data_IF_963429090270
#
_entry.id   IF_963429090270
#
_cell.length_a   1.000
_cell.length_b   1.000
_cell.length_c   1.000
_cell.angle_alpha   90.00
_cell.angle_beta   90.00
_cell.angle_gamma   90.00
#
_symmetry.space_group_name_H-M   'P 1'
#
loop_
_entity.id
_entity.type
_entity.pdbx_description
1 polymer ?
#
# COMPACT_ATOMS: atom_id res chain seq x y z
N UNK A 1 6.25 24.54 -0.35
CA UNK A 1 5.43 23.73 0.70
C UNK A 1 5.79 23.62 1.62
N UNK A 2 5.19 23.38 2.76
CA UNK A 2 5.76 23.07 4.18
C UNK A 2 6.03 21.29 4.10
N UNK A 3 7.38 20.59 4.30
CA UNK A 3 7.03 19.63 4.07
C UNK A 3 7.05 18.62 5.90
N UNK A 4 6.33 17.96 5.65
CA UNK A 4 6.08 16.77 7.34
C UNK A 4 6.98 17.08 7.97
N UNK A 5 7.23 17.38 8.99
CA UNK A 5 8.34 17.17 9.86
C UNK A 5 8.38 16.14 11.19
N UNK A 6 8.62 14.76 10.61
CA UNK A 6 7.87 13.29 11.35
C UNK A 6 8.55 13.58 12.34
N UNK A 7 10.04 13.77 12.12
CA UNK A 7 10.94 14.04 14.30
C UNK A 7 10.55 14.73 14.39
N UNK A 8 9.89 15.56 14.31
CA UNK A 8 9.26 16.76 15.15
C UNK A 8 8.12 16.12 16.34
N UNK A 9 7.95 14.91 15.57
CA UNK A 9 6.48 14.49 16.34
C UNK A 9 7.46 12.97 17.32
N UNK A 10 9.01 12.57 17.15
CA UNK A 10 9.28 11.71 17.76
C UNK A 10 9.80 12.38 18.87
N UNK A 11 10.24 13.58 18.78
CA UNK A 11 10.53 14.54 20.49
C UNK A 11 9.40 14.86 20.90
N UNK A 12 8.44 15.21 20.60
CA UNK A 12 7.19 15.19 21.22
C UNK A 12 6.83 13.67 21.95
N UNK A 13 7.20 12.45 21.53
CA UNK A 13 6.76 11.06 22.28
C UNK A 13 6.73 11.23 23.36
N UNK A 14 7.87 11.79 24.52
CA UNK A 14 7.78 11.65 25.92
C UNK A 14 6.75 12.37 26.85
N UNK A 15 6.92 13.50 25.92
CA UNK A 15 5.57 14.67 26.75
C UNK A 15 4.25 14.34 26.55
N UNK A 16 3.79 13.22 25.21
CA UNK A 16 2.49 12.80 24.92
C UNK A 16 2.10 11.49 25.70
N UNK A 17 3.06 10.72 25.91
CA UNK A 17 3.34 9.51 26.85
C UNK A 17 2.80 10.06 28.42
N UNK A 18 3.59 11.18 28.74
CA UNK A 18 3.50 11.69 30.21
C UNK A 18 1.98 12.21 30.24
N UNK A 19 1.66 12.91 29.20
CA UNK A 19 -0.01 13.79 29.49
C UNK A 19 -0.99 12.48 29.21
N UNK A 20 -0.79 11.35 28.68
CA UNK A 20 -2.07 10.58 28.51
C UNK A 20 -1.55 9.25 29.50
N UNK A 21 -0.33 8.86 30.22
CA UNK A 21 -0.26 7.98 30.88
C UNK A 21 0.64 8.26 32.09
N UNK A 22 0.46 9.50 32.11
CA UNK A 22 1.13 9.87 33.69
C UNK A 22 2.17 10.06 33.76
N UNK A 23 3.15 9.42 33.13
CA UNK A 23 4.55 9.16 32.91
C UNK A 23 5.13 9.30 31.38
N UNK A 24 7.10 9.11 31.57
CA UNK A 24 7.04 9.05 30.50
C UNK A 24 8.01 7.43 30.50
N UNK A 25 8.14 6.53 29.03
CA UNK A 25 8.84 5.37 28.94
C UNK A 25 10.07 5.39 28.72
N UNK A 26 10.88 4.53 29.21
CA UNK A 26 12.31 4.28 28.47
C UNK A 26 12.36 2.95 27.63
N UNK A 27 11.83 2.92 26.66
CA UNK A 27 12.23 1.66 25.52
C UNK A 27 13.32 1.06 25.45
N UNK A 28 14.66 2.27 25.42
CA UNK A 28 15.53 1.73 25.17
C UNK A 28 16.29 0.78 26.08
N UNK A 29 16.04 1.26 27.14
CA UNK A 29 16.21 0.03 28.23
C UNK A 29 15.75 -1.47 28.33
N UNK A 30 14.54 -1.52 27.77
CA UNK A 30 13.33 -2.44 27.57
C UNK A 30 14.29 -3.59 26.51
N UNK A 31 14.61 -2.48 25.14
CA UNK A 31 15.58 -3.25 24.01
C UNK A 31 16.85 -4.06 24.44
N UNK A 32 17.46 -3.23 25.28
CA UNK A 32 18.47 -3.43 25.86
C UNK A 32 18.26 -4.93 26.59
N UNK A 33 17.69 -5.02 27.19
CA UNK A 33 17.01 -6.43 28.58
C UNK A 33 16.56 -7.31 27.04
N UNK A 34 16.39 -7.20 25.75
CA UNK A 34 16.20 -8.48 24.64
C UNK A 34 17.48 -8.25 24.31
N UNK A 35 18.37 -8.07 24.76
CA UNK A 35 19.86 -8.45 23.55
C UNK A 35 20.12 -10.16 23.75
N UNK A 36 20.36 -10.31 25.03
CA UNK A 36 20.36 -11.44 24.90
C UNK A 36 19.73 -12.83 23.97
N UNK A 37 18.11 -12.40 23.84
CA UNK A 37 17.16 -13.13 23.20
C UNK A 37 17.54 -12.95 21.59
N UNK A 38 18.12 -11.86 21.32
CA UNK A 38 17.97 -11.03 20.24
C UNK A 38 19.08 -11.78 19.28
N UNK A 39 20.21 -11.77 20.22
CA UNK A 39 21.44 -12.32 19.89
C UNK A 39 21.18 -13.73 19.66
N UNK A 40 20.87 -15.12 19.94
CA UNK A 40 20.57 -15.90 20.43
C UNK A 40 20.89 -16.94 21.29
N UNK A 41 21.39 -16.11 22.25
CA UNK A 41 22.30 -16.31 23.83
C UNK A 41 21.09 -17.17 24.91
N UNK A 42 20.04 -16.86 24.37
CA UNK A 42 18.45 -17.60 24.95
C UNK A 42 17.59 -17.77 24.27
N UNK A 43 16.72 -18.32 24.32
CA UNK A 43 14.94 -18.68 24.18
C UNK A 43 14.64 -17.46 24.84
N UNK A 44 13.01 -17.20 24.01
CA UNK A 44 12.79 -16.39 24.85
C UNK A 44 11.65 -17.12 25.61
N UNK A 45 11.57 -16.40 26.73
CA UNK A 45 10.97 -16.96 27.93
C UNK A 45 9.29 -15.70 28.45
N UNK A 46 8.58 -16.68 28.66
CA UNK A 46 7.23 -16.23 29.62
C UNK A 46 7.43 -14.77 30.31
N UNK A 47 8.37 -14.37 30.78
CA UNK A 47 9.18 -13.70 31.70
C UNK A 47 9.76 -12.49 30.85
N UNK A 48 10.16 -12.76 29.53
CA UNK A 48 10.37 -11.97 28.75
C UNK A 48 9.21 -10.85 28.31
N UNK A 49 8.26 -11.60 28.03
CA UNK A 49 6.95 -10.91 27.84
C UNK A 49 6.47 -10.17 28.13
N UNK A 50 6.63 -10.70 29.65
CA UNK A 50 5.71 -10.13 30.70
C UNK A 50 6.12 -8.59 31.06
N UNK A 51 7.37 -8.73 30.98
CA UNK A 51 8.24 -7.34 30.78
C UNK A 51 7.85 -6.00 29.62
N UNK A 52 7.05 -6.27 28.90
CA UNK A 52 6.57 -5.51 27.78
C UNK A 52 5.23 -5.19 28.28
N UNK A 53 4.68 -5.82 29.16
CA UNK A 53 3.33 -5.50 29.27
C UNK A 53 3.51 -5.26 31.09
N UNK A 54 4.25 -4.86 31.64
CA UNK A 54 4.99 -4.24 32.49
C UNK A 54 4.39 -2.17 33.00
N UNK A 55 3.50 -2.24 33.54
CA UNK A 55 2.90 -1.07 33.68
C UNK A 55 3.57 0.41 33.76
N UNK A 56 4.90 -0.11 34.43
CA UNK A 56 5.61 0.84 34.98
C UNK A 56 7.02 0.80 34.00
N UNK A 57 6.83 0.30 32.91
CA UNK A 57 7.71 0.20 31.60
C UNK A 57 7.22 0.57 30.35
N UNK A 58 6.23 0.24 30.26
CA UNK A 58 5.48 0.54 28.63
C UNK A 58 3.64 0.70 28.67
N UNK A 59 3.49 1.62 27.94
CA UNK A 59 1.96 1.72 28.33
C UNK A 59 1.10 0.38 27.29
N UNK A 60 1.83 -0.46 26.83
CA UNK A 60 1.35 -1.49 25.96
C UNK A 60 0.26 -2.56 26.38
N UNK A 61 0.13 -2.52 28.03
CA UNK A 61 -0.88 -3.60 28.98
C UNK A 61 -2.42 -3.08 28.82
N UNK A 62 -2.38 -1.24 28.00
CA UNK A 62 -3.85 -0.53 28.44
C UNK A 62 -4.18 -1.10 27.08
N UNK A 63 -3.37 -1.18 25.78
CA UNK A 63 -4.24 -1.75 24.47
C UNK A 63 -4.08 -3.10 23.97
N UNK A 64 -3.09 -3.91 24.48
CA UNK A 64 -2.98 -5.58 23.94
C UNK A 64 -3.10 -6.33 25.20
N UNK A 65 -3.74 -7.40 24.84
CA UNK A 65 -4.15 -8.26 25.99
C UNK A 65 -3.02 -9.05 26.47
N UNK A 66 -2.71 -8.79 27.81
CA UNK A 66 -1.69 -10.08 28.47
C UNK A 66 -2.07 -11.46 28.31
N UNK A 67 -0.59 -11.93 27.41
CA UNK A 67 -0.84 -13.24 27.79
C UNK A 67 -0.90 -14.02 28.81
N UNK A 68 -2.04 -15.13 29.39
CA UNK A 68 -1.87 -15.89 30.58
C UNK A 68 -0.79 -16.73 30.61
N UNK A 69 0.11 -16.26 31.50
CA UNK A 69 1.61 -16.99 31.76
C UNK A 69 2.12 -18.20 32.00
N UNK A 70 1.02 -19.09 31.96
CA UNK A 70 1.13 -20.30 32.81
C UNK A 70 0.99 -21.02 31.21
N UNK A 71 -0.10 -20.58 30.65
CA UNK A 71 -0.13 -21.35 29.07
C UNK A 71 0.90 -20.76 28.28
N UNK A 72 1.51 -19.64 27.83
CA UNK A 72 2.54 -19.16 27.35
C UNK A 72 3.79 -19.71 27.91
N UNK A 73 3.85 -20.01 28.79
CA UNK A 73 5.48 -20.41 29.13
C UNK A 73 5.42 -22.13 28.48
N UNK A 74 4.00 -23.09 28.94
CA UNK A 74 3.29 -24.41 28.29
C UNK A 74 4.01 -23.87 26.77
N UNK A 75 3.58 -23.05 26.13
CA UNK A 75 3.76 -23.10 24.82
C UNK A 75 5.63 -23.11 24.33
N UNK A 76 5.91 -21.83 24.82
CA UNK A 76 7.36 -21.76 24.23
C UNK A 76 8.13 -22.66 25.30
N UNK A 77 7.76 -23.54 25.72
CA UNK A 77 8.44 -24.87 26.33
C UNK A 77 8.11 -26.13 25.13
N UNK A 78 7.27 -25.87 24.80
CA UNK A 78 6.95 -26.49 23.67
C UNK A 78 7.42 -26.57 22.22
N UNK A 79 7.55 -25.17 22.09
CA UNK A 79 7.99 -24.46 20.52
C UNK A 79 9.04 -23.91 20.78
N UNK A 80 10.83 -23.68 21.21
CA UNK A 80 11.51 -23.36 21.42
C UNK A 80 11.40 -21.95 20.24
N UNK A 81 11.05 -20.83 20.90
CA UNK A 81 11.33 -19.73 19.53
C UNK A 81 12.64 -18.98 20.10
N UNK A 82 13.83 -18.63 19.09
CA UNK A 82 14.87 -18.08 19.00
C UNK A 82 14.66 -16.92 18.45
N UNK A 83 14.69 -15.56 18.78
CA UNK A 83 14.56 -14.66 17.91
C UNK A 83 16.12 -13.95 17.62
N UNK A 84 16.84 -14.79 17.14
CA UNK A 84 18.18 -14.31 16.98
C UNK A 84 18.32 -13.75 15.78
N UNK A 85 19.52 -13.15 15.36
CA UNK A 85 19.79 -12.78 14.21
C UNK A 85 19.10 -12.69 12.41
N UNK A 86 17.93 -11.67 12.31
CA UNK A 86 17.19 -12.29 11.15
C UNK A 86 17.95 -12.23 9.80
N UNK A 87 17.89 -13.29 9.15
CA UNK A 87 18.33 -13.57 7.91
C UNK A 87 17.15 -13.45 7.29
N UNK A 88 17.38 -12.47 5.74
CA UNK A 88 15.60 -11.98 4.91
C UNK A 88 15.27 -11.45 5.70
N UNK A 89 13.91 -11.43 5.54
CA UNK A 89 12.52 -10.48 5.73
C UNK A 89 11.89 -10.57 7.26
N UNK A 90 12.41 -12.35 7.59
CA UNK A 90 11.89 -12.75 9.23
C UNK A 90 10.23 -13.41 8.89
N UNK A 91 10.05 -13.96 7.48
CA UNK A 91 8.55 -13.99 7.72
C UNK A 91 8.55 -15.75 8.53
N UNK A 92 9.33 -16.44 8.54
CA UNK A 92 9.16 -17.42 9.14
C UNK A 92 9.17 -17.42 10.56
N UNK A 93 9.82 -16.50 11.82
CA UNK A 93 10.17 -15.63 12.72
C UNK A 93 8.79 -15.20 12.89
N UNK A 94 7.69 -14.26 12.21
CA UNK A 94 6.61 -14.22 12.25
C UNK A 94 5.27 -14.91 12.51
N UNK A 95 5.57 -15.97 11.65
CA UNK A 95 4.63 -16.71 11.60
C UNK A 95 4.72 -18.01 12.76
N UNK A 96 6.47 -17.93 13.52
CA UNK A 96 6.64 -18.92 14.55
C UNK A 96 5.76 -18.13 15.61
N UNK A 97 6.31 -16.76 15.98
CA UNK A 97 5.31 -15.89 17.17
C UNK A 97 4.21 -15.85 16.85
N UNK A 98 3.40 -15.52 15.73
CA UNK A 98 1.74 -15.98 15.51
C UNK A 98 1.26 -17.21 16.08
N UNK A 99 2.26 -18.33 15.74
CA UNK A 99 1.85 -19.69 16.03
C UNK A 99 2.03 -19.76 17.83
N UNK A 100 2.66 -19.00 18.19
CA UNK A 100 2.70 -19.14 19.45
C UNK A 100 1.39 -18.38 20.58
N UNK A 101 1.59 -16.42 20.05
CA UNK A 101 0.69 -15.64 20.69
C UNK A 101 -0.83 -15.86 20.02
N UNK A 102 -0.90 -16.59 18.92
CA UNK A 102 -2.29 -16.37 18.03
C UNK A 102 -2.79 -14.57 18.11
N UNK A 103 -2.07 -13.51 18.13
CA UNK A 103 -2.33 -12.38 18.38
C UNK A 103 -1.25 -11.62 17.21
N UNK A 104 -1.20 -10.84 16.70
CA UNK A 104 -0.05 -10.20 15.57
C UNK A 104 0.23 -9.10 16.40
N UNK A 105 -0.52 -8.50 17.30
CA UNK A 105 -0.30 -7.04 18.33
C UNK A 105 0.81 -7.47 19.32
N UNK A 106 0.56 -8.58 19.81
CA UNK A 106 1.43 -9.56 20.80
C UNK A 106 3.15 -9.81 20.46
N UNK A 107 2.55 -10.30 19.10
CA UNK A 107 3.64 -10.74 18.19
C UNK A 107 4.53 -9.86 17.80
N UNK A 108 4.24 -8.61 17.35
CA UNK A 108 4.29 -7.36 16.91
C UNK A 108 5.56 -6.67 18.00
N UNK A 109 5.01 -6.85 19.29
CA UNK A 109 5.54 -5.82 20.18
C UNK A 109 6.86 -6.83 21.16
N UNK A 110 6.77 -8.22 21.07
CA UNK A 110 8.16 -9.00 21.16
C UNK A 110 9.32 -8.42 19.44
N UNK A 111 8.81 -8.60 18.68
CA UNK A 111 9.59 -8.11 17.46
C UNK A 111 9.81 -6.63 17.56
N UNK A 112 9.55 -5.64 17.74
CA UNK A 112 9.91 -4.13 18.04
C UNK A 112 10.48 -4.38 19.29
N UNK A 113 10.47 -4.77 20.60
CA UNK A 113 11.80 -4.92 21.34
C UNK A 113 12.79 -5.67 20.86
N UNK A 114 12.66 -7.06 20.10
CA UNK A 114 14.45 -7.54 19.83
C UNK A 114 14.61 -6.75 18.64
N UNK A 115 14.24 -6.17 17.71
CA UNK A 115 14.54 -6.12 16.42
C UNK A 115 14.11 -4.77 15.99
N UNK A 116 14.23 -3.71 16.91
CA UNK A 116 13.93 -2.51 16.35
C UNK A 116 13.83 -1.52 15.01
N UNK A 117 15.32 -2.00 14.40
CA UNK A 117 15.48 -1.98 13.59
C UNK A 117 14.90 -2.11 12.36
N UNK A 118 14.07 -2.77 12.61
CA UNK A 118 13.14 -4.29 11.60
C UNK A 118 11.79 -3.71 11.19
N UNK A 119 11.61 -3.84 13.10
CA UNK A 119 9.90 -4.26 13.21
C UNK A 119 9.50 -3.28 14.28
N UNK A 120 8.32 -2.53 13.63
CA UNK A 120 7.53 -1.56 14.23
C UNK A 120 6.63 -2.45 14.64
N UNK A 121 5.43 -1.90 16.11
CA UNK A 121 4.38 -2.22 16.37
C UNK A 121 3.21 -2.04 15.58
N UNK A 122 2.60 -3.32 15.69
CA UNK A 122 1.33 -3.45 14.57
C UNK A 122 -0.06 -2.90 15.51
N UNK A 123 -0.51 -1.99 15.13
CA UNK A 123 -1.68 -1.21 15.78
C UNK A 123 -2.42 -0.40 14.75
N UNK A 124 -3.65 -0.62 15.18
CA UNK A 124 -4.93 0.24 14.34
C UNK A 124 -4.32 1.80 13.27
N UNK A 125 -4.21 2.62 14.23
CA UNK A 125 -3.90 3.72 14.10
C UNK A 125 -2.80 3.95 13.07
N UNK A 126 -1.80 3.34 12.85
CA UNK A 126 -0.87 3.13 12.26
C UNK A 126 -0.52 2.38 11.05
N UNK A 127 -1.41 1.30 11.11
CA UNK A 127 -1.61 0.71 9.55
C UNK A 127 -2.93 1.34 8.95
N UNK A 128 -3.95 2.29 9.30
CA UNK A 128 -4.55 3.47 8.72
C UNK A 128 -3.96 4.43 8.35
N UNK A 129 -3.16 4.75 8.79
CA UNK A 129 -2.20 5.87 8.51
C UNK A 129 -1.66 5.81 6.85
N UNK A 130 -1.07 4.54 7.16
CA UNK A 130 -0.34 4.15 6.24
C UNK A 130 -1.09 3.23 5.01
N UNK A 131 -2.46 3.17 5.08
CA UNK A 131 -3.00 2.41 4.23
C UNK A 131 -2.30 0.70 3.69
N UNK A 132 -2.03 0.06 4.32
CA UNK A 132 -1.66 -1.15 3.86
C UNK A 132 -2.46 -2.08 4.25
N UNK A 133 -2.44 -3.22 3.22
CA UNK A 133 -3.42 -4.40 2.48
C UNK A 133 -2.76 -5.20 2.05
N UNK A 134 -3.06 -6.32 2.90
CA UNK A 134 -2.78 -7.66 2.44
C UNK A 134 -3.76 -8.87 2.74
N UNK A 135 -3.83 -10.16 2.06
CA UNK A 135 -4.81 -10.95 2.24
C UNK A 135 -3.93 -11.62 3.21
N UNK A 136 -3.21 -12.09 3.73
CA UNK A 136 -2.09 -12.98 4.66
C UNK A 136 -2.23 -11.54 5.55
N UNK A 137 -2.15 -12.24 7.30
CA UNK A 137 -1.80 -12.12 8.24
C UNK A 137 0.03 -11.51 8.43
N UNK A 138 0.71 -12.29 7.95
CA UNK A 138 1.93 -12.21 7.73
C UNK A 138 2.44 -11.54 6.70
N UNK A 139 2.26 -11.25 5.27
CA UNK A 139 2.19 -10.75 4.70
C UNK A 139 2.17 -9.39 4.96
N UNK A 140 1.03 -9.20 5.35
CA UNK A 140 0.52 -7.33 5.67
C UNK A 140 1.50 -7.23 6.82
N UNK A 141 1.82 -7.75 7.82
CA UNK A 141 2.49 -7.45 8.51
C UNK A 141 4.44 -6.92 8.18
N UNK A 142 4.82 -7.74 7.38
CA UNK A 142 5.70 -7.51 6.65
C UNK A 142 5.91 -6.21 5.79
N UNK A 143 4.63 -6.08 5.33
CA UNK A 143 4.84 -4.66 4.06
C UNK A 143 4.29 -4.03 5.02
N UNK A 144 4.12 -4.18 6.14
CA UNK A 144 3.60 -2.95 7.22
C UNK A 144 4.95 -2.36 7.40
N UNK A 145 5.89 -2.98 7.94
CA UNK A 145 7.37 -3.11 8.69
C UNK A 145 8.20 -2.74 7.43
N UNK A 146 8.11 -3.05 6.37
CA UNK A 146 8.92 -2.43 4.91
C UNK A 146 8.33 -1.16 4.64
N UNK A 147 7.09 -0.66 4.77
CA UNK A 147 6.63 0.86 4.72
C UNK A 147 7.06 1.53 5.87
N UNK A 148 7.33 1.19 6.88
CA UNK A 148 7.86 2.20 8.13
C UNK A 148 9.34 2.15 7.60
N UNK A 149 9.90 1.22 7.26
CA UNK A 149 11.45 1.32 7.06
C UNK A 149 11.71 2.29 5.80
N UNK A 150 10.84 2.56 4.59
CA UNK A 150 10.70 3.51 3.62
C UNK A 150 10.25 5.20 4.00
N UNK A 151 9.27 4.93 5.50
CA UNK A 151 9.37 6.13 5.99
C UNK A 151 10.91 6.73 6.84
N UNK A 152 11.09 5.73 7.49
CA UNK A 152 12.68 5.76 8.25
C UNK A 152 13.49 6.20 7.00
N UNK A 153 13.82 5.79 5.90
CA UNK A 153 15.06 6.16 5.36
C UNK A 153 14.13 7.80 4.96
N UNK A 154 13.73 8.38 4.64
CA UNK A 154 12.77 9.06 3.74
C UNK A 154 12.73 10.28 4.73
N UNK A 155 12.49 10.11 6.56
CA UNK A 155 12.54 11.30 6.94
C UNK A 155 13.71 11.14 8.32
N UNK A 156 14.83 10.40 7.66
CA UNK A 156 15.92 10.24 8.79
C UNK A 156 15.70 9.88 10.09
N UNK A 157 15.03 8.96 9.91
CA UNK A 157 14.60 8.54 11.63
C UNK A 157 15.34 7.11 11.75
N UNK A 158 15.59 7.60 13.43
CA UNK A 158 16.85 6.37 13.63
C UNK A 158 16.62 4.86 13.80
N UNK A 159 14.65 4.41 13.92
CA UNK A 159 14.90 3.14 13.39
C UNK A 159 13.28 3.08 13.10
N UNK A 160 12.94 2.07 12.63
CA UNK A 160 11.38 1.44 12.06
C UNK A 160 10.68 1.75 13.68
N UNK A 161 11.35 0.93 14.72
CA UNK A 161 10.30 1.22 15.45
C UNK A 161 10.17 2.55 16.27
N UNK A 162 11.37 3.48 16.00
CA UNK A 162 11.28 5.05 16.28
C UNK A 162 10.17 6.17 15.43
N UNK A 163 9.85 5.46 14.03
CA UNK A 163 9.24 5.94 12.84
C UNK A 163 7.75 5.39 13.66
N UNK A 164 7.29 4.20 13.70
CA UNK A 164 5.90 4.00 14.04
C UNK A 164 5.65 4.55 15.86
N UNK A 165 6.67 5.06 16.58
CA UNK A 165 6.48 5.75 17.56
C UNK A 165 6.47 7.42 16.95
N UNK A 166 6.62 8.15 16.08
CA UNK A 166 6.85 9.25 15.15
C UNK A 166 5.43 9.58 14.93
N UNK A 167 4.93 8.20 14.20
CA UNK A 167 3.72 8.31 13.30
C UNK A 167 2.15 7.87 14.86
N UNK A 168 2.54 7.17 15.70
CA UNK A 168 1.95 7.57 16.77
C UNK A 168 1.63 8.48 17.23
N UNK A 169 2.69 9.23 17.64
CA UNK A 169 2.63 11.06 18.56
C UNK A 169 1.96 11.71 17.54
N UNK A 170 2.15 11.96 15.63
CA UNK A 170 1.55 12.26 15.17
C UNK A 170 -0.25 11.73 15.55
N UNK A 171 -0.68 10.59 14.90
CA UNK A 171 -2.28 10.54 15.21
C UNK A 171 -2.52 10.53 16.18
N UNK A 172 -2.26 10.61 17.84
CA UNK A 172 -2.27 10.74 19.22
C UNK A 172 -2.34 12.53 19.32
N UNK A 173 -1.64 13.28 18.41
CA UNK A 173 -1.88 14.66 18.72
C UNK A 173 -2.83 15.27 17.80
N UNK A 174 -3.17 14.63 16.70
CA UNK A 174 -4.66 15.35 14.90
C UNK A 174 -5.63 14.43 15.61
N UNK A 175 -5.41 13.54 16.62
CA UNK A 175 -7.03 12.75 16.48
C UNK A 175 -7.76 13.07 17.93
N UNK A 176 -7.23 13.90 18.67
CA UNK A 176 -7.86 14.67 19.89
C UNK A 176 -8.67 15.58 19.41
N UNK A 177 -9.67 15.71 19.46
CA UNK A 177 -11.58 16.81 18.73
C UNK A 177 -10.74 17.89 19.86
N UNK A 178 -9.37 18.46 19.64
CA UNK A 178 -8.92 19.77 19.38
C UNK A 178 -8.82 20.35 18.63
N UNK A 179 -10.01 20.99 18.23
CA UNK A 179 -9.58 22.14 17.01
C UNK A 179 -9.01 23.58 17.35
N UNK A 180 -7.64 22.83 16.85
CA UNK A 180 -6.81 24.32 16.54
C UNK A 180 -6.07 24.63 15.41
N UNK A 181 -5.66 25.39 15.27
CA UNK A 181 -5.02 25.44 13.86
C UNK A 181 -3.80 25.22 13.45
N UNK A 182 -3.04 24.62 14.63
CA UNK A 182 -1.91 24.03 14.58
C UNK A 182 -1.94 22.05 14.19
N UNK A 183 -3.04 21.92 14.56
CA UNK A 183 -3.48 20.58 14.41
C UNK A 183 -3.93 20.01 13.28
N UNK A 184 -5.15 21.77 12.69
CA UNK A 184 -5.21 21.37 10.85
C UNK A 184 -4.20 21.96 10.06
N UNK A 185 -3.43 22.38 10.49
CA UNK A 185 -1.78 23.04 9.74
C UNK A 185 -1.31 21.37 9.57
N UNK A 186 -0.97 20.79 10.79
CA UNK A 186 -0.50 19.35 10.47
C UNK A 186 -0.93 18.28 9.77
N UNK A 187 -2.34 18.30 10.11
CA UNK A 187 -2.97 16.99 9.15
C UNK A 187 -3.38 17.70 7.56
N UNK A 188 -3.12 18.96 7.10
CA UNK A 188 -3.00 19.27 5.55
C UNK A 188 -1.25 18.87 5.38
N UNK A 189 -0.40 19.60 5.93
CA UNK A 189 0.84 19.24 5.90
C UNK A 189 0.80 17.50 5.63
N UNK A 190 0.51 16.31 6.06
CA UNK A 190 0.54 15.42 6.04
C UNK A 190 -0.18 14.71 5.09
N UNK A 191 -1.61 15.21 4.99
CA UNK A 191 -2.19 15.27 3.31
C UNK A 191 -1.75 15.10 1.82
N UNK A 192 -0.99 16.93 2.46
CA UNK A 192 -1.08 17.21 1.01
C UNK A 192 0.81 16.93 0.74
N UNK A 193 1.51 16.12 1.53
CA UNK A 193 2.90 15.65 1.02
C UNK A 193 2.88 14.39 0.32
N UNK A 194 3.38 14.81 -1.46
CA UNK A 194 3.46 14.41 -2.19
C UNK A 194 4.08 12.97 -2.42
N UNK A 195 5.21 12.92 -0.91
CA UNK A 195 5.73 11.92 -1.04
C UNK A 195 4.69 10.35 -0.44
N UNK A 196 4.26 11.29 0.59
CA UNK A 196 2.85 10.31 1.70
C UNK A 196 1.94 10.32 0.51
N UNK A 197 1.64 10.80 0.08
CA UNK A 197 0.31 10.21 -1.15
C UNK A 197 1.25 9.64 -1.92
N UNK A 198 2.27 9.24 -2.70
CA UNK A 198 2.81 8.18 -3.89
C UNK A 198 2.62 6.83 -2.88
N UNK A 199 3.32 6.44 -1.57
CA UNK A 199 3.39 5.68 -0.82
C UNK A 199 1.90 4.99 -0.48
N UNK A 200 0.86 5.68 -0.06
CA UNK A 200 -0.34 5.39 -0.25
C UNK A 200 -1.00 4.91 -1.20
N UNK A 201 -0.98 5.10 -2.43
CA UNK A 201 -1.16 5.40 -4.01
C UNK A 201 -0.50 3.80 -4.25
N UNK A 202 0.90 3.64 -4.20
CA UNK A 202 1.49 1.96 -3.92
C UNK A 202 1.12 1.33 -3.18
N UNK A 203 0.12 1.03 -2.25
CA UNK A 203 -0.14 0.07 -0.96
C UNK A 203 -1.77 -0.21 -1.57
N UNK A 204 -2.35 1.10 -1.83
CA UNK A 204 -3.59 0.86 -2.26
C UNK A 204 -3.92 0.86 -3.70
N UNK A 205 -3.66 1.78 -4.76
CA UNK A 205 -3.80 1.83 -6.16
C UNK A 205 -3.15 0.79 -6.99
N UNK A 206 -1.66 0.62 -6.95
CA UNK A 206 -1.06 -0.01 -7.72
C UNK A 206 -1.28 -1.76 -7.70
N UNK A 207 -1.90 -2.87 -6.49
CA UNK A 207 -1.94 -3.55 -6.34
C UNK A 207 -3.27 -3.85 -7.42
N UNK A 208 -4.07 -3.02 -7.15
CA UNK A 208 -5.60 -2.77 -7.90
C UNK A 208 -5.24 -3.00 -9.56
N UNK A 209 -4.66 -1.89 -9.71
CA UNK A 209 -4.26 -1.43 -11.36
C UNK A 209 -3.59 -2.54 -12.03
N UNK A 210 -2.97 -3.40 -11.49
CA UNK A 210 -1.77 -4.65 -11.29
C UNK A 210 -2.66 -5.50 -12.00
N UNK A 211 -3.77 -5.54 -11.50
CA UNK A 211 -5.21 -7.12 -11.97
C UNK A 211 -5.72 -6.87 -12.67
N UNK A 212 -5.90 -6.15 -13.34
CA UNK A 212 -6.89 -5.21 -14.78
C UNK A 212 -6.05 -4.80 -15.90
N UNK A 213 -6.54 -5.62 -17.08
CA UNK A 213 -6.24 -4.91 -17.87
C UNK A 213 -7.03 -3.44 -18.29
N UNK A 214 -6.44 -2.56 -18.95
CA UNK A 214 -6.50 -0.97 -19.77
C UNK A 214 -8.02 -0.99 -19.66
N UNK A 215 -8.79 -2.25 -20.57
CA UNK A 215 -10.49 -2.15 -20.67
C UNK A 215 -10.98 -2.21 -19.58
N UNK A 216 -10.82 -2.85 -19.26
CA UNK A 216 -11.45 -3.39 -17.60
C UNK A 216 -11.06 -2.39 -16.38
N UNK A 217 -10.18 -1.78 -16.56
CA UNK A 217 -10.15 -0.79 -15.44
C UNK A 217 -11.09 0.15 -16.07
N UNK A 218 -10.98 0.51 -17.46
CA UNK A 218 -11.85 1.91 -18.43
C UNK A 218 -13.34 1.10 -17.58
N UNK A 219 -13.94 0.33 -17.66
CA UNK A 219 -15.25 -0.07 -17.40
C UNK A 219 -15.32 -0.19 -16.11
N UNK A 220 -14.05 -0.63 -15.36
CA UNK A 220 -14.75 -0.14 -13.34
C UNK A 220 -14.79 1.83 -13.54
N UNK A 221 -13.77 2.84 -14.09
CA UNK A 221 -13.91 3.96 -13.87
C UNK A 221 -15.39 4.89 -14.96
N UNK A 222 -15.33 3.68 -15.66
CA UNK A 222 -16.77 4.53 -16.85
C UNK A 222 -17.75 5.03 -15.70
N UNK A 223 -17.86 4.40 -14.43
CA UNK A 223 -19.37 4.93 -13.98
C UNK A 223 -18.88 5.98 -13.30
N UNK A 224 -17.93 6.39 -12.52
CA UNK A 224 -17.67 7.52 -11.41
C UNK A 224 -16.36 8.65 -12.79
N UNK A 225 -15.76 8.53 -14.07
CA UNK A 225 -14.79 9.39 -14.22
C UNK A 225 -14.94 8.80 -15.78
N UNK A 226 -16.15 8.82 -16.64
CA UNK A 226 -15.90 8.52 -17.89
C UNK A 226 -15.02 9.13 -18.75
N UNK A 227 -14.82 10.35 -18.97
CA UNK A 227 -13.55 10.88 -19.61
C UNK A 227 -12.19 10.03 -19.35
N UNK A 228 -11.84 9.91 -17.80
CA UNK A 228 -10.40 9.39 -17.90
C UNK A 228 -11.00 7.55 -18.09
N UNK A 229 -12.09 7.15 -18.31
CA UNK A 229 -12.28 6.08 -18.93
C UNK A 229 -11.83 5.68 -20.13
N UNK A 230 -12.66 7.26 -21.04
CA UNK A 230 -12.45 6.75 -22.24
C UNK A 230 -11.33 7.47 -23.54
N UNK A 231 -10.21 7.77 -21.86
CA UNK A 231 -9.07 7.82 -22.50
C UNK A 231 -8.11 6.79 -22.04
N UNK A 232 -7.96 5.92 -21.28
CA UNK A 232 -7.54 4.67 -20.68
C UNK A 232 -7.91 3.66 -22.20
N UNK A 233 -9.44 3.30 -22.20
CA UNK A 233 -9.78 2.78 -23.34
C UNK A 233 -9.26 2.88 -24.95
N UNK A 234 -9.09 4.01 -24.84
CA UNK A 234 -8.94 4.86 -26.58
C UNK A 234 -7.71 4.60 -26.51
N UNK A 235 -6.56 4.74 -25.48
CA UNK A 235 -5.23 4.08 -25.97
C UNK A 235 -4.72 2.95 -25.81
N UNK A 236 -5.59 1.84 -25.28
CA UNK A 236 -6.03 0.38 -25.54
C UNK A 236 -5.77 0.18 -26.93
N UNK A 237 -7.10 0.70 -27.32
CA UNK A 237 -7.50 0.86 -29.04
C UNK A 237 -6.83 0.77 -29.76
N UNK A 238 -5.47 2.23 -29.76
CA UNK A 238 -5.07 2.42 -30.84
C UNK A 238 -3.60 1.56 -30.59
N UNK A 239 -3.75 0.94 -29.67
CA UNK A 239 -2.72 -0.16 -29.78
C UNK A 239 -2.85 -1.20 -30.24
N UNK A 240 -3.98 -1.93 -30.10
CA UNK A 240 -4.48 -2.86 -30.70
C UNK A 240 -4.36 -2.74 -31.93
N UNK A 241 -5.32 -1.79 -32.30
CA UNK A 241 -5.76 -1.28 -33.80
C UNK A 241 -4.36 -1.37 -34.93
N UNK A 242 -3.00 -1.00 -34.07
CA UNK A 242 -2.06 -1.02 -34.66
C UNK A 242 -1.06 -2.20 -34.70
N UNK A 243 -1.60 -3.11 -33.92
CA UNK A 243 -0.96 -4.01 -34.01
C UNK A 243 -1.71 -5.17 -34.93
N UNK A 244 -2.95 -5.26 -34.61
CA UNK A 244 -3.61 -5.96 -35.37
C UNK A 244 -3.29 -5.33 -37.18
N UNK A 245 -3.34 -4.42 -37.57
CA UNK A 245 -2.88 -3.53 -38.61
C UNK A 245 -1.30 -3.72 -39.02
N UNK A 246 -0.76 -4.02 -38.35
CA UNK A 246 1.04 -4.00 -38.34
C UNK A 246 0.98 -5.47 -38.70
N UNK A 247 0.12 -6.66 -38.43
CA UNK A 247 -0.24 -8.37 -39.07
C UNK A 247 -0.39 -8.01 -40.51
N UNK A 248 -1.53 -7.48 -40.65
CA UNK A 248 -1.87 -7.40 -42.00
C UNK A 248 -0.85 -7.13 -43.44
N UNK A 249 0.01 -5.77 -42.88
CA UNK A 249 0.96 -5.19 -43.75
C UNK A 249 2.68 -5.73 -43.52
N UNK A 250 2.71 -7.32 -43.02
CA UNK A 250 3.90 -7.40 -42.50
C UNK A 250 5.16 -7.27 -43.64
N UNK A 251 4.71 -7.17 -44.97
CA UNK A 251 5.52 -6.36 -45.64
C UNK A 251 6.37 -5.60 -45.59
N UNK A 252 5.40 -3.90 -45.90
CA UNK A 252 5.75 -3.10 -46.12
C UNK A 252 6.66 -2.26 -45.00
N UNK A 253 8.10 -2.46 -45.15
CA UNK A 253 9.45 -1.48 -44.30
C UNK A 253 9.10 -0.19 -44.44
N UNK A 254 7.79 0.78 -44.29
CA UNK A 254 7.63 2.24 -44.00
C UNK A 254 7.39 2.54 -42.79
N UNK A 255 7.69 3.36 -42.18
CA UNK A 255 7.19 3.88 -40.50
C UNK A 255 6.56 5.21 -40.98
N UNK A 256 5.00 4.79 -41.86
CA UNK A 256 3.91 5.98 -42.72
C UNK A 256 3.52 6.15 -41.57
N UNK A 257 3.25 7.30 -41.06
CA UNK A 257 2.20 7.64 -40.29
C UNK A 257 0.88 7.44 -41.54
N UNK A 258 0.32 6.84 -40.35
CA UNK A 258 -0.86 6.61 -41.18
C UNK A 258 -2.01 6.80 -40.44
N UNK A 259 -3.29 7.26 -40.23
CA UNK A 259 -4.39 8.09 -39.57
C UNK A 259 -5.12 6.91 -39.16
N UNK A 260 -6.28 6.85 -38.27
CA UNK A 260 -6.42 5.57 -37.42
C UNK A 260 -7.78 5.22 -38.68
N UNK A 261 -8.35 6.02 -39.59
CA UNK A 261 -9.14 5.90 -39.72
C UNK A 261 -8.63 5.03 -41.47
N UNK A 262 -7.36 5.23 -42.01
CA UNK A 262 -7.36 4.45 -42.75
C UNK A 262 -6.64 3.41 -42.78
N UNK A 263 -6.07 2.91 -40.94
CA UNK A 263 -5.79 1.70 -40.54
C UNK A 263 -7.24 1.03 -40.44
N UNK A 264 -8.38 1.38 -40.06
CA UNK A 264 -9.79 0.83 -40.17
C UNK A 264 -10.33 0.44 -41.52
N UNK A 265 -10.20 1.69 -42.46
CA UNK A 265 -10.56 1.03 -43.62
C UNK A 265 -9.64 -0.17 -44.41
N UNK A 266 -8.36 0.03 -44.73
CA UNK A 266 -7.50 -0.95 -45.01
C UNK A 266 -7.79 -2.31 -44.67
N UNK A 267 -8.42 -2.87 -42.84
CA UNK A 267 -8.80 -3.81 -42.41
C UNK A 267 -10.01 -4.34 -42.62
N UNK A 268 -10.64 -3.37 -42.93
CA UNK A 268 -12.06 -3.52 -43.60
C UNK A 268 -11.87 -3.87 -45.29
N UNK A 269 -11.20 -3.49 -46.05
CA UNK A 269 -10.53 -3.97 -47.53
C UNK A 269 -10.40 -5.68 -47.40
N UNK A 270 -9.46 -5.40 -46.06
CA UNK A 270 -8.74 -6.77 -46.68
C UNK A 270 -9.64 -7.99 -45.81
N UNK A 271 -11.08 -7.52 -45.47
CA UNK A 271 -11.81 -8.24 -44.91
C UNK A 271 -11.18 -8.96 -43.10
N UNK A 272 -10.22 -8.39 -42.69
CA UNK A 272 -10.14 -8.46 -41.34
C UNK A 272 -10.76 -8.41 -40.40
N UNK A 273 -11.80 -7.04 -40.65
CA UNK A 273 -12.85 -7.04 -39.95
C UNK A 273 -13.95 -6.69 -41.13
N UNK A 274 -15.60 -6.87 -40.83
CA UNK A 274 -16.63 -6.62 -41.49
C UNK A 274 -17.03 -5.04 -41.27
N UNK A 275 -17.72 -4.81 -42.25
CA UNK A 275 -18.09 -3.10 -42.54
C UNK A 275 -18.41 -2.80 -41.52
N UNK A 276 -19.57 -3.29 -40.90
CA UNK A 276 -20.38 -3.16 -39.17
C UNK A 276 -19.41 -2.87 -38.55
N UNK A 277 -18.29 -3.75 -38.19
CA UNK A 277 -17.25 -3.41 -37.12
C UNK A 277 -16.54 -2.32 -37.43
N UNK A 278 -15.87 -1.77 -38.48
CA UNK A 278 -15.35 -1.16 -39.02
C UNK A 278 -16.19 0.49 -39.17
N UNK A 279 -17.01 0.51 -39.03
CA UNK A 279 -17.89 1.62 -38.21
C UNK A 279 -18.31 1.86 -36.93
N UNK A 280 -18.19 0.79 -35.77
CA UNK A 280 -17.97 0.56 -35.14
C UNK A 280 -16.85 1.23 -33.97
N UNK A 281 -15.53 0.78 -34.88
CA UNK A 281 -13.89 1.05 -34.85
C UNK A 281 -13.94 2.29 -34.80
N UNK A 282 -14.86 3.28 -36.06
CA UNK A 282 -14.79 4.99 -36.33
C UNK A 282 -15.17 5.20 -35.15
N UNK A 283 -15.82 4.60 -34.34
CA UNK A 283 -17.36 5.93 -33.42
C UNK A 283 -16.10 5.62 -32.29
N UNK A 284 -15.29 4.29 -32.12
CA UNK A 284 -14.72 4.14 -30.85
C UNK A 284 -13.48 5.62 -31.02
N UNK A 285 -13.02 5.22 -31.79
CA UNK A 285 -12.11 6.85 -32.71
C UNK A 285 -12.45 8.08 -32.52
N UNK A 286 -14.15 8.38 -32.68
CA UNK A 286 -14.76 9.77 -32.20
C UNK A 286 -14.84 9.97 -30.60
N UNK A 287 -15.41 8.93 -30.09
CA UNK A 287 -15.67 9.00 -28.68
C UNK A 287 -13.79 9.01 -27.91
N UNK A 288 -12.79 8.48 -28.41
CA UNK A 288 -11.51 8.86 -27.85
C UNK A 288 -11.20 10.35 -28.15
N UNK A 289 -11.73 10.51 -28.94
CA UNK A 289 -11.21 12.50 -29.67
C UNK A 289 -12.01 13.40 -28.58
N UNK A 290 -13.12 13.12 -29.06
CA UNK A 290 -14.01 13.48 -27.54
C UNK A 290 -13.32 13.43 -26.42
N UNK A 291 -12.95 12.78 -25.54
CA UNK A 291 -12.09 12.09 -24.52
C UNK A 291 -10.94 13.53 -24.31
N UNK A 292 -10.40 12.93 -25.32
CA UNK A 292 -9.10 14.30 -25.23
C UNK A 292 -9.24 15.57 -25.14
N UNK A 293 -10.30 16.23 -25.45
CA UNK A 293 -10.24 17.60 -25.82
C UNK A 293 -11.57 17.78 -24.46
N UNK A 294 -10.99 19.04 -23.86
CA UNK A 294 -11.13 19.23 -22.65
C UNK A 294 -13.15 19.76 -22.48
N UNK A 295 -12.86 20.65 -23.72
CA UNK A 295 -14.52 21.06 -24.17
C UNK A 295 -15.49 20.47 -25.05
N UNK A 296 -15.06 18.88 -24.82
CA UNK A 296 -16.18 18.24 -25.83
C UNK A 296 -17.22 17.74 -24.45
N UNK A 297 -17.98 17.68 -24.65
CA UNK A 297 -19.40 16.69 -24.20
C UNK A 297 -18.94 15.47 -24.03
N UNK A 298 -19.16 14.31 -23.18
CA UNK A 298 -18.48 13.09 -23.11
C UNK A 298 -19.73 12.00 -21.94
N UNK A 299 -20.66 11.23 -22.69
CA UNK A 299 -21.57 11.02 -21.66
C UNK A 299 -20.85 9.62 -21.13
N UNK A 300 -21.26 9.06 -20.29
CA UNK A 300 -21.28 7.90 -19.82
C UNK A 300 -21.38 6.61 -20.78
N UNK A 301 -22.83 6.98 -21.21
CA UNK A 301 -23.27 5.73 -22.33
C UNK A 301 -22.22 6.16 -23.65
N UNK A 302 -21.60 6.92 -23.73
CA UNK A 302 -20.89 6.82 -25.22
C UNK A 302 -19.66 5.69 -24.71
N UNK A 303 -19.63 6.27 -23.69
CA UNK A 303 -18.04 5.22 -23.43
C UNK A 303 -18.21 3.59 -22.77
N UNK A 304 -19.51 3.97 -22.43
CA UNK A 304 -19.36 2.29 -22.39
C UNK A 304 -20.30 1.66 -23.44
N UNK A 305 -20.11 2.06 -24.97
CA UNK A 305 -20.57 1.68 -26.15
C UNK A 305 -18.85 1.54 -26.24
N UNK A 306 -18.76 2.54 -26.30
CA UNK A 306 -16.63 2.74 -26.94
C UNK A 306 -15.46 1.92 -26.37
N UNK A 307 -16.31 0.75 -25.04
CA UNK A 307 -15.49 -0.44 -24.13
C UNK A 307 -16.51 -1.50 -24.96
N UNK A 308 -17.64 -1.70 -24.74
CA UNK A 308 -18.69 -2.76 -25.37
C UNK A 308 -17.71 -3.01 -26.98
N UNK A 309 -17.40 -2.13 -27.97
CA UNK A 309 -16.96 -2.13 -29.21
C UNK A 309 -15.46 -2.64 -29.43
N UNK A 310 -14.78 -2.13 -28.23
CA UNK A 310 -13.54 -2.64 -28.19
C UNK A 310 -13.22 -4.46 -27.57
N UNK A 311 -14.12 -4.40 -26.52
CA UNK A 311 -14.15 -5.74 -26.00
C UNK A 311 -14.76 -7.01 -27.21
N UNK A 312 -15.54 -6.40 -28.09
CA UNK A 312 -16.57 -7.37 -28.93
C UNK A 312 -15.94 -7.74 -29.81
N UNK A 313 -14.54 -7.02 -30.29
CA UNK A 313 -13.87 -6.83 -31.80
C UNK A 313 -12.87 -6.66 -31.72
N UNK A 314 -11.94 -5.98 -30.64
CA UNK A 314 -10.41 -6.16 -30.46
C UNK A 314 -10.20 -7.34 -29.57
N UNK A 315 -10.04 -7.78 -28.56
CA UNK A 315 -9.58 -8.42 -27.92
C UNK A 315 -9.05 -9.77 -28.50
N UNK A 316 -9.56 -10.39 -29.39
CA UNK A 316 -8.79 -11.27 -30.21
C UNK A 316 -7.79 -11.02 -31.01
N UNK A 317 -6.91 -9.94 -30.92
CA UNK A 317 -5.97 -9.14 -31.64
C UNK A 317 -4.64 -9.40 -30.66
N UNK A 318 -4.75 -9.33 -29.48
CA UNK A 318 -4.07 -9.78 -28.09
C UNK A 318 -2.97 -11.05 -28.58
N UNK A 319 -3.51 -12.14 -29.93
CA UNK A 319 -2.73 -13.21 -29.91
C UNK A 319 -1.76 -13.08 -30.96
#
# INVERSE_FOLDING_TARGET
>A
MADLNLRGYLDRFPEVCERKFGRRFDFAKIEKEFEQVRTGGSRLMARDVAKIFDKDRTPFGRYWPLPDAKALEKQLTRQHVFLSPIVGDGHDLVEQLLQVFHNLGVASLVLRMAHPDQFGVFSTPIVHLLQINRARTVDLYLAFCEELHSWQEHFGLPSVAQTEMALWTYHELTALPLHGAEVEKSRREFDNDVWIQRRRLEQVVTPFLENYGPVELARILCERYPRLAAMLAGVEFERLLRLRWRGLRSRDKGKQKVSADDMINDLAEHSVVHRREARGLASVWDVRNKAVHPDATLSREEVEKMISCIESICFDWEV
#
